data_IF_575322831209
#
_entry.id   IF_575322831209
#
_cell.length_a   1.000
_cell.length_b   1.000
_cell.length_c   1.000
_cell.angle_alpha   90.00
_cell.angle_beta   90.00
_cell.angle_gamma   90.00
#
_symmetry.space_group_name_H-M   'P 1'
#
loop_
_entity.id
_entity.type
_entity.pdbx_description
1 polymer ?
#
# COMPACT_ATOMS: atom_id res chain seq x y z
N UNK A 1 -4.67 24.28 -21.60
CA UNK A 1 -3.36 24.02 -21.61
C UNK A 1 -3.33 23.13 -20.78
N UNK A 2 -3.49 23.66 -19.25
CA UNK A 2 -3.57 22.47 -18.33
C UNK A 2 -5.08 21.44 -18.64
N UNK A 3 -6.08 22.22 -18.74
CA UNK A 3 -7.34 21.67 -18.27
C UNK A 3 -7.70 20.40 -19.74
N UNK A 4 -6.87 20.48 -20.50
CA UNK A 4 -6.59 19.93 -21.63
C UNK A 4 -5.79 18.11 -21.49
N UNK A 5 -4.40 18.78 -21.04
CA UNK A 5 -3.78 18.20 -20.32
C UNK A 5 -4.13 16.91 -19.51
N UNK A 6 -5.07 17.59 -18.79
CA UNK A 6 -6.09 16.92 -17.26
C UNK A 6 -6.61 15.88 -17.74
N UNK A 7 -7.53 16.05 -18.91
CA UNK A 7 -8.28 15.61 -19.81
C UNK A 7 -7.83 14.31 -20.66
N UNK A 8 -6.87 14.84 -21.64
CA UNK A 8 -6.20 13.69 -21.97
C UNK A 8 -5.31 12.50 -20.67
N UNK A 9 -4.53 12.82 -19.84
CA UNK A 9 -3.57 12.01 -19.51
C UNK A 9 -4.03 12.26 -17.59
N UNK A 10 -4.93 12.65 -17.29
CA UNK A 10 -5.30 12.58 -15.80
C UNK A 10 -6.02 11.30 -15.27
N UNK A 11 -6.61 10.97 -15.80
CA UNK A 11 -7.59 9.67 -16.14
C UNK A 11 -6.48 8.41 -16.16
N UNK A 12 -5.78 9.09 -16.95
CA UNK A 12 -4.51 7.59 -16.69
C UNK A 12 -3.60 7.65 -15.93
N UNK A 13 -3.21 8.95 -15.49
CA UNK A 13 -2.45 9.29 -14.27
C UNK A 13 -3.05 8.39 -12.84
N UNK A 14 -4.50 8.95 -12.73
CA UNK A 14 -5.20 8.37 -11.76
C UNK A 14 -5.18 7.10 -11.60
N UNK A 15 -5.26 5.71 -12.96
CA UNK A 15 -5.29 4.55 -12.72
C UNK A 15 -3.50 3.98 -12.28
N UNK A 16 -2.91 4.91 -12.93
CA UNK A 16 -1.84 4.51 -12.65
C UNK A 16 -1.78 4.32 -10.91
N UNK A 17 -1.54 5.71 -10.72
CA UNK A 17 -1.84 6.18 -9.26
C UNK A 17 -2.05 5.36 -8.21
N UNK A 18 -3.57 4.95 -8.65
CA UNK A 18 -4.58 3.87 -7.82
C UNK A 18 -4.07 2.61 -8.00
N UNK A 19 -3.26 2.44 -8.53
CA UNK A 19 -2.86 1.07 -9.18
C UNK A 19 -1.75 0.54 -7.90
N UNK A 20 -1.05 1.83 -7.90
CA UNK A 20 0.21 1.89 -7.18
C UNK A 20 -0.42 1.68 -5.03
N UNK A 21 -0.65 3.14 -5.16
CA UNK A 21 -0.89 3.77 -3.93
C UNK A 21 -2.16 4.21 -3.90
N UNK A 22 -3.09 4.73 -4.36
CA UNK A 22 -4.50 5.06 -4.41
C UNK A 22 -4.70 6.04 -3.44
N UNK A 23 -4.68 6.27 -2.20
CA UNK A 23 -5.40 7.45 -1.04
C UNK A 23 -5.09 8.46 -1.73
N UNK A 24 -4.12 8.75 -1.80
CA UNK A 24 -3.35 10.21 -2.01
C UNK A 24 -3.69 11.04 -3.40
N UNK A 25 -3.60 9.79 -4.39
CA UNK A 25 -4.16 10.15 -5.62
C UNK A 25 -5.43 10.32 -5.92
N UNK A 26 -5.96 9.78 -5.25
CA UNK A 26 -8.00 9.71 -5.51
C UNK A 26 -8.27 11.00 -4.61
N UNK A 27 -7.90 11.65 -3.45
CA UNK A 27 -8.07 12.66 -2.73
C UNK A 27 -8.01 13.94 -3.69
N UNK A 28 -6.59 13.94 -4.49
CA UNK A 28 -6.35 14.53 -5.26
C UNK A 28 -7.39 14.99 -6.46
N UNK A 29 -7.24 13.69 -6.95
CA UNK A 29 -8.12 13.48 -8.29
C UNK A 29 -9.49 14.02 -7.82
N UNK A 30 -10.38 13.64 -6.67
CA UNK A 30 -11.64 14.21 -6.56
C UNK A 30 -11.49 16.05 -6.27
N UNK A 31 -10.39 16.17 -5.59
CA UNK A 31 -10.36 18.37 -5.28
C UNK A 31 -10.46 18.62 -6.89
N UNK A 32 -9.32 17.74 -7.53
CA UNK A 32 -9.52 18.39 -9.22
C UNK A 32 -11.31 18.22 -9.49
N UNK A 33 -11.59 17.24 -9.41
CA UNK A 33 -12.87 16.77 -9.64
C UNK A 33 -14.09 18.05 -9.18
N UNK A 34 -13.97 18.44 -8.39
CA UNK A 34 -14.85 19.43 -7.36
C UNK A 34 -14.26 20.87 -8.07
N UNK A 35 -13.01 21.13 -8.70
CA UNK A 35 -12.61 22.08 -9.01
C UNK A 35 -13.45 22.61 -10.75
N UNK A 36 -13.85 21.40 -11.14
CA UNK A 36 -13.90 21.30 -12.39
C UNK A 36 -13.14 20.69 -13.50
N UNK A 37 -12.36 20.20 -13.07
CA UNK A 37 -11.09 19.30 -14.22
C UNK A 37 -11.15 18.64 -14.60
N UNK A 38 -11.87 17.46 -13.92
CA UNK A 38 -12.08 16.39 -13.54
C UNK A 38 -13.45 15.89 -13.62
N UNK A 39 -14.10 15.14 -14.40
CA UNK A 39 -16.07 14.41 -13.65
C UNK A 39 -15.58 13.28 -12.92
N UNK A 40 -16.08 13.94 -11.42
CA UNK A 40 -16.24 12.67 -10.56
C UNK A 40 -16.76 11.32 -10.48
N UNK A 41 -17.38 11.11 -11.22
CA UNK A 41 -18.26 9.87 -11.73
C UNK A 41 -17.30 8.68 -12.21
N UNK A 42 -16.08 9.65 -13.53
CA UNK A 42 -14.91 8.81 -14.16
C UNK A 42 -13.54 9.38 -13.35
N UNK A 43 -13.54 9.82 -11.86
CA UNK A 43 -12.57 9.75 -10.95
C UNK A 43 -13.03 8.24 -10.62
N UNK A 44 -14.10 8.28 -9.58
CA UNK A 44 -14.79 7.13 -8.91
C UNK A 44 -14.00 6.09 -9.56
N UNK A 45 -14.81 5.70 -11.06
CA UNK A 45 -14.77 4.56 -11.53
C UNK A 45 -13.36 4.06 -12.16
N UNK A 46 -12.15 5.30 -12.54
CA UNK A 46 -11.03 4.27 -13.13
C UNK A 46 -10.43 4.26 -11.70
N UNK A 47 -10.54 5.05 -10.54
CA UNK A 47 -9.82 4.76 -9.38
C UNK A 47 -10.37 3.49 -9.06
N UNK A 48 -11.14 3.03 -8.89
CA UNK A 48 -11.82 1.68 -8.68
C UNK A 48 -11.12 0.55 -9.31
N UNK A 49 -11.29 0.60 -10.74
CA UNK A 49 -10.52 -0.14 -11.56
C UNK A 49 -9.08 -0.04 -11.40
N UNK A 50 -8.11 0.95 -11.16
CA UNK A 50 -6.84 1.01 -10.90
C UNK A 50 -6.70 0.44 -9.64
N UNK A 51 -7.17 0.74 -8.45
CA UNK A 51 -6.77 -0.22 -7.32
C UNK A 51 -6.89 -1.48 -7.46
N UNK A 52 -8.36 -1.86 -8.09
CA UNK A 52 -8.92 -3.53 -8.01
C UNK A 52 -7.77 -4.14 -8.84
N UNK A 53 -7.36 -3.54 -10.08
CA UNK A 53 -6.70 -4.02 -10.73
C UNK A 53 -4.80 -4.24 -10.01
N UNK A 54 -4.64 -3.30 -9.12
CA UNK A 54 -3.52 -3.83 -8.43
C UNK A 54 -3.39 -4.26 -7.35
N UNK A 55 -4.57 -4.58 -6.46
CA UNK A 55 -4.86 -5.96 -6.13
C UNK A 55 -4.55 -7.23 -6.38
N UNK A 56 -5.35 -7.54 -7.58
CA UNK A 56 -5.63 -8.68 -8.09
C UNK A 56 -3.95 -9.07 -8.23
N UNK A 57 -2.98 -8.31 -9.21
CA UNK A 57 -1.93 -8.17 -9.44
C UNK A 57 -0.79 -9.08 -7.91
N UNK A 58 -0.83 -8.34 -6.93
CA UNK A 58 -0.51 -8.81 -5.52
C UNK A 58 -1.18 -9.81 -5.47
N UNK A 59 -2.25 -10.08 -5.09
CA UNK A 59 -2.91 -11.61 -4.94
C UNK A 59 -2.22 -12.69 -5.65
N UNK A 60 -2.28 -12.38 -7.05
CA UNK A 60 -2.18 -13.32 -8.08
C UNK A 60 -0.23 -13.39 -8.23
N UNK A 61 0.19 -13.11 -7.93
CA UNK A 61 1.65 -12.90 -7.46
C UNK A 61 1.71 -13.11 -5.86
N UNK A 62 1.28 -13.13 -5.06
CA UNK A 62 1.48 -13.96 -3.48
C UNK A 62 1.10 -15.50 -3.70
N UNK A 63 -0.36 -15.66 -4.66
CA UNK A 63 -0.11 -17.17 -4.84
C UNK A 63 0.30 -17.88 -5.57
N UNK A 64 1.32 -17.71 -6.76
CA UNK A 64 2.15 -18.19 -7.41
C UNK A 64 3.44 -18.50 -6.80
N UNK A 65 3.83 -17.17 -6.28
CA UNK A 65 4.99 -16.79 -6.21
C UNK A 65 5.09 -16.57 -4.38
N UNK A 66 4.90 -16.81 -3.70
CA UNK A 66 4.54 -16.42 -2.38
C UNK A 66 5.76 -17.27 -1.34
N UNK A 67 5.01 -18.48 -1.59
CA UNK A 67 5.94 -19.71 -0.82
C UNK A 67 7.08 -20.15 -1.17
N UNK A 68 7.79 -19.69 -2.41
CA UNK A 68 9.20 -19.75 -2.90
C UNK A 68 9.83 -18.29 -2.44
N UNK A 69 9.27 -16.89 -1.62
CA UNK A 69 10.04 -15.96 -1.48
C UNK A 69 9.76 -16.27 0.08
N UNK A 70 8.82 -16.85 0.90
CA UNK A 70 9.16 -16.91 2.76
C UNK A 70 10.01 -17.90 2.53
N UNK A 71 10.25 -18.80 1.40
CA UNK A 71 11.52 -20.30 2.20
C UNK A 71 12.64 -19.40 1.84
N UNK A 72 13.05 -18.21 1.24
CA UNK A 72 14.38 -17.39 1.24
C UNK A 72 15.15 -17.20 2.53
N UNK A 73 14.34 -16.82 3.66
CA UNK A 73 14.42 -16.67 5.31
C UNK A 73 13.53 -16.87 5.94
N UNK A 74 14.17 -17.96 7.20
CA UNK A 74 13.65 -18.75 8.20
C UNK A 74 12.62 -17.63 8.81
N UNK A 75 13.05 -16.52 9.22
CA UNK A 75 12.38 -15.20 9.59
C UNK A 75 11.05 -14.46 9.20
N UNK A 76 11.60 -14.29 8.03
CA UNK A 76 9.97 -14.33 7.25
C UNK A 76 9.12 -15.57 7.47
N UNK A 77 9.67 -16.98 7.30
CA UNK A 77 8.53 -17.86 7.56
C UNK A 77 7.78 -17.70 9.02
N UNK A 78 8.59 -17.69 9.73
CA UNK A 78 7.37 -17.39 10.83
C UNK A 78 6.78 -16.41 11.30
N UNK A 79 7.09 -15.14 10.65
CA UNK A 79 6.41 -13.95 11.15
C UNK A 79 5.42 -14.29 9.64
N UNK A 80 4.97 -14.90 8.83
CA UNK A 80 4.51 -15.21 7.41
C UNK A 80 3.39 -15.96 8.09
N UNK A 81 3.83 -17.21 8.99
CA UNK A 81 2.86 -18.13 9.22
C UNK A 81 2.02 -17.82 10.27
N UNK A 82 2.46 -16.66 11.13
CA UNK A 82 1.59 -16.14 12.21
C UNK A 82 0.62 -15.24 11.52
N UNK A 83 0.81 -14.36 10.57
CA UNK A 83 0.08 -13.57 9.79
C UNK A 83 -1.02 -14.56 9.06
N UNK A 84 -0.22 -15.78 8.63
CA UNK A 84 -1.05 -16.39 8.04
C UNK A 84 -2.50 -17.37 8.19
N UNK A 85 -1.91 -17.31 9.94
CA UNK A 85 -3.15 -18.10 10.97
C UNK A 85 -4.09 -17.30 11.03
N UNK A 86 -3.52 -15.78 11.19
CA UNK A 86 -4.83 -14.80 11.54
C UNK A 86 -5.49 -14.60 10.92
N UNK A 87 -4.76 -14.48 9.23
CA UNK A 87 -5.64 -14.01 7.68
C UNK A 87 -6.42 -15.91 7.94
N UNK A 88 -6.26 -16.77 8.12
CA UNK A 88 -7.11 -18.14 7.73
C UNK A 88 -8.58 -18.05 9.10
N UNK A 89 -8.15 -17.25 10.06
CA UNK A 89 -9.45 -17.66 11.15
C UNK A 89 -10.50 -16.93 10.38
N UNK A 90 -10.32 -15.60 9.72
CA UNK A 90 -11.58 -14.64 9.20
C UNK A 90 -11.23 -13.92 8.03
N UNK A 91 -10.80 -14.98 6.70
CA UNK A 91 -10.30 -14.38 5.44
C UNK A 91 -11.21 -13.36 4.87
N UNK A 92 -12.73 -13.20 5.01
CA UNK A 92 -13.33 -12.43 4.62
C UNK A 92 -13.36 -11.03 5.13
N UNK A 93 -13.02 -10.97 6.16
CA UNK A 93 -13.05 -10.05 6.78
C UNK A 93 -11.76 -9.40 6.71
N UNK A 94 -10.89 -10.08 6.93
CA UNK A 94 -9.59 -8.95 6.28
C UNK A 94 -9.32 -8.91 5.03
N UNK A 95 -10.35 -9.16 3.62
CA UNK A 95 -10.15 -9.74 2.64
C UNK A 95 -11.19 -7.95 1.94
N UNK A 96 -12.20 -8.01 2.87
CA UNK A 96 -12.88 -6.17 2.84
C UNK A 96 -12.19 -5.50 3.86
N UNK A 97 -11.38 -5.72 4.99
CA UNK A 97 -11.23 -4.24 6.07
C UNK A 97 -9.44 -4.03 5.39
N UNK A 98 -8.81 -4.61 4.94
CA UNK A 98 -7.47 -4.33 4.53
C UNK A 98 -6.98 -3.01 3.69
N UNK A 99 -8.37 -2.73 3.16
CA UNK A 99 -8.15 -1.63 2.35
C UNK A 99 -8.09 0.13 3.43
N UNK A 100 -9.12 -0.21 4.24
CA UNK A 100 -9.06 0.64 5.75
C UNK A 100 -7.87 1.03 6.74
N UNK A 101 -7.05 0.08 6.42
CA UNK A 101 -6.25 0.41 7.41
C UNK A 101 -4.70 0.40 6.44
N UNK A 102 -3.93 1.91 6.87
CA UNK A 102 -3.05 2.03 6.21
C UNK A 102 -1.75 1.16 6.17
N UNK A 103 -1.38 1.30 5.32
CA UNK A 103 0.11 0.12 4.98
C UNK A 103 -0.04 -1.13 4.88
N UNK A 104 -1.46 -1.70 5.00
CA UNK A 104 -1.60 -2.87 4.72
C UNK A 104 -2.23 -3.16 3.32
N UNK A 105 -2.26 -2.46 2.51
CA UNK A 105 -2.82 -2.41 1.17
C UNK A 105 -2.05 -3.14 0.30
N UNK A 106 -0.85 -2.82 0.34
CA UNK A 106 0.41 -3.84 -0.60
C UNK A 106 0.46 -4.92 0.09
N UNK A 107 0.76 -5.35 1.10
CA UNK A 107 0.96 -6.52 1.88
C UNK A 107 0.02 -7.42 1.79
N UNK A 108 -1.23 -7.11 2.55
CA UNK A 108 -2.31 -7.93 2.65
C UNK A 108 -2.76 -8.96 1.11
N UNK A 109 -3.32 -8.41 -0.01
CA UNK A 109 -3.41 -9.12 -1.03
C UNK A 109 -2.05 -10.01 -1.66
N UNK A 110 -1.23 -10.08 -0.98
CA UNK A 110 0.22 -10.95 -1.20
C UNK A 110 0.21 -11.81 -0.21
N UNK A 111 -0.33 -11.74 1.18
CA UNK A 111 -0.47 -12.24 2.25
C UNK A 111 -1.75 -13.23 1.94
N UNK A 112 -2.79 -12.81 1.62
CA UNK A 112 -4.32 -13.36 1.06
C UNK A 112 -3.96 -14.70 0.28
N UNK A 113 -3.13 -14.27 -0.92
CA UNK A 113 -2.66 -14.89 -2.05
C UNK A 113 -1.87 -16.09 -1.74
N UNK A 114 -0.84 -15.82 -0.62
CA UNK A 114 -0.20 -16.99 0.11
C UNK A 114 -0.85 -18.16 1.15
N UNK A 115 -2.23 -17.42 1.45
CA UNK A 115 -2.62 -17.84 2.37
C UNK A 115 -3.97 -19.50 1.69
N UNK A 116 -3.76 -19.20 0.73
CA UNK A 116 -4.83 -20.17 -0.28
C UNK A 116 -6.06 -19.71 -0.73
N UNK A 117 -6.47 -18.18 0.15
CA UNK A 117 -7.93 -18.18 -0.23
C UNK A 117 -8.33 -18.17 -1.55
N UNK A 118 -9.75 -18.70 -2.21
CA UNK A 118 -9.90 -19.03 -2.95
C UNK A 118 -10.05 -18.02 -4.42
N UNK A 119 -9.95 -17.80 -5.51
CA UNK A 119 -9.77 -16.63 -6.48
C UNK A 119 -11.08 -15.83 -6.48
N UNK A 120 -12.10 -16.84 -6.59
CA UNK A 120 -13.48 -16.38 -6.63
C UNK A 120 -14.33 -15.30 -5.99
N UNK A 121 -13.89 -15.90 -4.50
CA UNK A 121 -13.93 -14.76 -3.71
C UNK A 121 -13.41 -14.07 -3.46
N UNK A 122 -12.17 -13.84 -3.87
CA UNK A 122 -11.13 -13.06 -3.54
C UNK A 122 -11.49 -12.07 -4.61
N UNK A 123 -11.91 -11.94 -5.66
CA UNK A 123 -12.40 -11.10 -6.94
C UNK A 123 -13.65 -10.73 -6.23
N UNK A 124 -14.72 -11.20 -6.01
CA UNK A 124 -16.11 -10.57 -5.67
C UNK A 124 -16.09 -9.34 -4.56
N UNK A 125 -15.42 -10.05 -3.02
CA UNK A 125 -14.99 -9.52 -2.11
C UNK A 125 -13.87 -7.93 -2.03
N UNK A 126 -13.21 -8.52 -2.71
CA UNK A 126 -12.10 -7.28 -3.02
C UNK A 126 -12.74 -6.26 -4.10
N UNK A 127 -13.67 -6.31 -5.13
CA UNK A 127 -14.30 -5.59 -5.74
C UNK A 127 -15.22 -4.55 -5.18
N UNK A 128 -16.28 -5.48 -4.17
CA UNK A 128 -16.88 -4.93 -3.10
C UNK A 128 -16.29 -3.59 -2.61
N UNK A 129 -15.34 -4.30 -1.87
CA UNK A 129 -14.28 -3.43 -1.23
C UNK A 129 -13.59 -2.34 -1.45
N UNK A 130 -12.94 -2.37 -2.83
CA UNK A 130 -12.88 -1.46 -4.06
C UNK A 130 -14.16 -0.28 -4.44
N UNK A 131 -15.27 -0.84 -4.08
CA UNK A 131 -16.31 0.11 -4.87
C UNK A 131 -16.62 1.23 -3.86
N UNK A 132 -16.95 0.22 -2.64
CA UNK A 132 -17.14 0.67 -1.13
C UNK A 132 -15.84 2.45 -1.45
N UNK A 133 -14.39 1.74 -1.05
CA UNK A 133 -13.88 2.46 -1.14
C UNK A 133 -13.46 3.91 -1.74
N UNK A 134 -13.91 3.63 -3.57
CA UNK A 134 -13.73 4.75 -4.40
C UNK A 134 -14.48 5.20 -4.23
N UNK A 135 -16.39 5.00 -3.84
CA UNK A 135 -16.74 6.10 -3.79
C UNK A 135 -16.84 6.71 -2.18
N UNK A 136 -16.59 6.36 -1.04
CA UNK A 136 -16.35 6.63 0.09
C UNK A 136 -15.13 7.85 -0.13
N UNK A 137 -13.91 7.74 -0.44
CA UNK A 137 -13.11 8.72 -0.55
C UNK A 137 -13.03 9.64 -1.73
N UNK A 138 -13.85 9.02 -3.18
CA UNK A 138 -13.29 9.91 -4.13
C UNK A 138 -14.76 11.03 -3.79
N UNK A 139 -16.11 10.83 -2.83
CA UNK A 139 -16.85 11.66 -2.11
C UNK A 139 -16.36 12.30 -1.05
N UNK A 140 -15.95 11.76 -0.46
CA UNK A 140 -15.22 12.85 0.76
C UNK A 140 -14.35 13.84 0.44
N UNK A 141 -13.15 13.06 -1.00
CA UNK A 141 -12.54 14.49 -1.40
C UNK A 141 -13.09 15.52 -2.27
N UNK A 142 -14.11 14.97 -2.60
CA UNK A 142 -15.10 16.01 -3.28
C UNK A 142 -15.65 17.27 -2.45
N UNK A 143 -16.46 16.27 -1.50
CA UNK A 143 -17.21 17.38 -0.36
C UNK A 143 -16.14 18.23 0.25
N UNK A 144 -14.91 17.73 0.38
CA UNK A 144 -13.92 18.01 1.42
C UNK A 144 -13.66 19.36 0.61
N UNK A 145 -13.51 19.18 -0.90
CA UNK A 145 -13.24 20.96 -1.54
C UNK A 145 -14.45 21.67 -2.01
N UNK A 146 -15.48 21.45 -1.73
CA UNK A 146 -16.48 22.21 -1.38
C UNK A 146 -16.68 23.37 0.64
N UNK A 147 -16.55 22.19 0.93
CA UNK A 147 -16.29 22.43 2.38
C UNK A 147 -15.03 24.10 2.90
N UNK A 148 -14.08 23.44 1.89
CA UNK A 148 -12.69 24.21 1.83
C UNK A 148 -12.92 25.33 1.36
N UNK A 149 -13.68 25.61 -0.10
CA UNK A 149 -14.18 26.65 -0.67
C UNK A 149 -15.14 27.70 0.48
N UNK A 150 -16.14 26.84 0.66
CA UNK A 150 -17.15 27.73 1.67
C UNK A 150 -16.05 28.42 2.94
N UNK A 151 -15.27 27.71 3.67
CA UNK A 151 -14.57 28.35 4.75
C UNK A 151 -13.60 29.73 4.29
N UNK A 152 -13.02 28.89 3.04
CA UNK A 152 -11.68 30.11 2.48
C UNK A 152 -12.26 31.74 1.80
N UNK A 153 -13.36 31.36 1.45
CA UNK A 153 -13.93 32.65 0.12
C UNK A 153 -13.16 32.44 -0.66
N UNK A 154 -13.97 32.30 -2.23
CA UNK A 154 -12.65 32.58 -3.34
C UNK A 154 -11.51 31.74 -3.39
N UNK A 155 -11.58 30.33 -3.27
CA UNK A 155 -10.35 29.67 -3.36
C UNK A 155 -9.31 29.66 -4.66
N UNK A 156 -9.84 30.09 -5.56
CA UNK A 156 -9.15 30.91 -6.89
C UNK A 156 -7.92 31.44 -6.63
N UNK A 157 -8.13 32.47 -5.20
CA UNK A 157 -6.30 32.96 -5.18
C UNK A 157 -5.42 32.18 -4.37
N UNK A 158 -5.55 30.89 -3.68
CA UNK A 158 -4.81 30.17 -3.03
C UNK A 158 -5.06 28.75 -3.72
N UNK A 159 -5.35 28.70 -4.84
CA UNK A 159 -5.03 27.01 -5.61
C UNK A 159 -3.64 26.61 -5.71
N UNK A 160 -2.72 27.33 -5.90
CA UNK A 160 -1.44 27.29 -6.50
C UNK A 160 -0.58 26.42 -4.80
N UNK A 161 -1.25 27.37 -3.78
CA UNK A 161 -1.01 26.91 -2.12
C UNK A 161 -1.77 25.91 -2.00
N UNK A 162 -3.01 25.69 -2.03
CA UNK A 162 -3.39 24.24 -1.28
C UNK A 162 -2.89 23.00 -2.11
N UNK A 163 -2.38 23.40 -3.88
CA UNK A 163 -1.99 22.17 -4.70
C UNK A 163 -0.74 22.10 -4.12
N UNK A 164 -0.15 23.14 -3.93
CA UNK A 164 1.39 22.81 -3.13
C UNK A 164 1.54 22.50 -1.91
N UNK A 165 0.97 22.68 -0.87
CA UNK A 165 0.31 22.07 0.71
C UNK A 165 0.32 20.54 0.49
N UNK A 166 -0.64 20.36 -0.19
CA UNK A 166 -0.79 18.44 -0.31
C UNK A 166 -0.09 18.14 -1.29
N UNK A 167 0.68 18.62 -2.41
CA UNK A 167 2.17 18.03 -2.87
C UNK A 167 3.34 17.47 -1.63
N UNK A 168 3.21 18.72 -0.88
CA UNK A 168 4.45 19.13 0.33
C UNK A 168 4.13 17.71 1.08
N UNK A 169 3.03 17.96 1.40
CA UNK A 169 2.25 16.95 2.67
C UNK A 169 2.01 15.49 2.13
N UNK A 170 2.10 14.79 0.72
CA UNK A 170 2.19 13.54 0.09
C UNK A 170 3.77 13.40 0.02
N UNK A 171 4.14 14.47 -0.08
CA UNK A 171 6.05 14.50 -0.14
C UNK A 171 6.75 14.19 0.95
N UNK A 172 6.32 14.70 2.19
CA UNK A 172 6.69 15.08 3.19
C UNK A 172 6.40 13.26 4.01
N UNK A 173 4.87 12.48 3.80
CA UNK A 173 4.30 11.79 4.13
C UNK A 173 5.34 10.51 3.37
N UNK A 174 5.34 10.20 1.87
CA UNK A 174 6.77 9.73 1.27
C UNK A 174 7.96 9.82 1.99
N UNK A 175 8.64 10.76 2.44
CA UNK A 175 10.01 10.52 2.62
C UNK A 175 10.34 10.26 4.34
N UNK A 176 8.80 10.76 4.93
CA UNK A 176 9.14 10.08 5.94
C UNK A 176 8.57 9.03 6.29
N UNK A 177 8.10 7.88 4.94
CA UNK A 177 8.16 6.18 4.92
C UNK A 177 9.52 6.21 4.69
N UNK A 178 9.99 6.53 3.55
CA UNK A 178 11.40 5.88 3.38
C UNK A 178 12.41 6.13 4.68
N UNK A 179 12.66 7.21 5.12
CA UNK A 179 13.61 7.01 6.51
C UNK A 179 13.33 6.02 7.62
N UNK A 180 11.46 5.50 7.90
CA UNK A 180 11.20 4.68 8.92
C UNK A 180 11.82 3.28 8.32
N UNK A 181 10.96 3.01 6.85
CA UNK A 181 11.84 1.90 6.38
C UNK A 181 12.97 1.61 6.50
N UNK A 182 14.18 2.60 6.09
CA UNK A 182 15.61 2.66 6.08
C UNK A 182 16.17 2.37 7.29
N UNK A 183 15.87 3.12 8.48
CA UNK A 183 16.10 2.70 9.70
C UNK A 183 15.60 1.80 10.24
N UNK A 184 13.98 1.15 10.19
CA UNK A 184 14.34 -0.64 10.49
C UNK A 184 15.03 -1.38 9.68
N UNK A 185 15.64 -1.25 8.16
CA UNK A 185 16.30 -2.31 7.92
C UNK A 185 17.82 -2.16 8.14
N UNK A 186 18.60 -0.92 8.72
CA UNK A 186 19.58 -0.43 9.37
C UNK A 186 19.63 -1.29 10.55
N UNK A 187 18.77 -1.14 11.39
CA UNK A 187 18.67 -2.29 12.62
C UNK A 187 18.29 -3.65 12.33
N UNK A 188 17.33 -4.08 11.64
CA UNK A 188 17.85 -5.36 11.27
C UNK A 188 19.03 -5.78 10.67
N UNK A 189 19.98 -4.98 10.11
CA UNK A 189 21.12 -5.32 9.41
C UNK A 189 22.11 -5.19 10.91
N UNK A 190 21.95 -4.85 11.73
CA UNK A 190 22.77 -4.92 12.98
C UNK A 190 22.40 -5.82 13.88
N UNK A 191 21.07 -6.14 14.03
CA UNK A 191 20.92 -7.22 14.32
C UNK A 191 21.32 -8.47 14.34
N UNK A 192 21.87 -8.71 12.61
CA UNK A 192 21.88 -9.73 12.04
C UNK A 192 23.76 -9.83 12.28
N UNK A 193 24.26 -8.86 11.97
CA UNK A 193 25.39 -8.51 12.40
C UNK A 193 26.09 -9.13 13.51
N UNK A 194 25.31 -8.26 14.56
CA UNK A 194 25.70 -8.79 15.91
C UNK A 194 25.33 -10.49 16.67
N UNK A 195 24.34 -10.76 16.12
CA UNK A 195 23.78 -12.49 15.90
C UNK A 195 25.19 -13.34 15.53
N UNK A 196 25.62 -13.04 14.39
CA UNK A 196 26.78 -13.39 13.39
C UNK A 196 27.98 -13.37 14.58
N UNK A 197 28.45 -12.70 14.98
CA UNK A 197 29.13 -12.06 15.52
C UNK A 197 29.23 -13.03 17.38
N UNK A 198 28.42 -13.06 17.84
CA UNK A 198 27.90 -14.06 18.98
C UNK A 198 27.92 -15.47 18.86
N UNK A 199 27.35 -15.65 17.88
CA UNK A 199 27.60 -17.81 16.99
C UNK A 199 29.13 -17.74 16.71
N UNK A 200 29.95 -16.89 16.11
CA UNK A 200 31.77 -16.74 16.08
C UNK A 200 32.28 -17.09 17.07
N UNK A 201 31.51 -16.56 18.40
CA UNK A 201 32.59 -16.38 19.39
C UNK A 201 31.99 -17.43 20.17
N UNK A 202 30.58 -18.41 19.82
CA UNK A 202 30.38 -19.30 20.62
C UNK A 202 31.04 -20.26 19.76
N UNK A 203 31.48 -20.22 18.82
CA UNK A 203 32.21 -21.50 18.12
C UNK A 203 33.67 -21.49 18.21
N UNK A 204 34.20 -20.47 18.33
CA UNK A 204 35.83 -20.58 19.30
C UNK A 204 35.83 -21.19 20.75
N UNK A 205 34.70 -20.91 21.06
CA UNK A 205 34.77 -21.40 23.02
C UNK A 205 34.95 -22.69 22.85
N UNK A 206 34.02 -23.75 21.77
CA UNK A 206 34.08 -24.97 21.70
C UNK A 206 35.05 -25.68 21.83
N UNK A 207 35.50 -26.41 22.74
CA UNK A 207 36.91 -27.11 23.17
C UNK A 207 36.93 -28.26 22.20
N UNK A 208 35.85 -28.92 22.22
CA UNK A 208 35.45 -30.19 21.09
C UNK A 208 35.91 -30.42 19.33
N UNK A 209 36.25 -29.12 19.03
CA UNK A 209 36.39 -29.65 17.45
C UNK A 209 38.43 -29.41 17.30
N UNK A 210 39.06 -29.97 18.45
CA UNK A 210 40.08 -29.65 18.02
C UNK A 210 41.25 -30.85 18.51
N UNK A 211 40.16 -32.08 18.19
CA UNK A 211 40.67 -33.51 19.11
C UNK A 211 40.66 -34.79 17.89
N UNK A 212 40.28 -34.55 16.86
CA UNK A 212 40.31 -35.66 15.95
C UNK A 212 41.20 -35.01 14.43
N UNK A 213 42.41 -34.98 14.93
CA UNK A 213 43.51 -35.42 13.41
C UNK A 213 44.49 -36.40 13.80
N UNK A 214 44.50 -37.28 13.08
CA UNK A 214 45.41 -38.68 13.44
C UNK A 214 46.90 -38.50 13.12
#
# INVERSE_FOLDING_TARGET
MLQQFLQDFGYFALFLGTFFEGETILVLAGFLAFRGYMDINLVVVVAFFGSYAGDQLWYFMGRRHGRKLLARKPRWQMMGDRALEHIRRHPDIWVLSFRFVYGLRTVMPVAIGLSGYPPRRYLLLNGIGAAVWALALGAAAYHFGAILEGLLGNVKKYELWVLGGLLLLGGCLWLRRRFKAARVARKEAAAIEADKAEQAVAKQQDPRQGSDRP
#
